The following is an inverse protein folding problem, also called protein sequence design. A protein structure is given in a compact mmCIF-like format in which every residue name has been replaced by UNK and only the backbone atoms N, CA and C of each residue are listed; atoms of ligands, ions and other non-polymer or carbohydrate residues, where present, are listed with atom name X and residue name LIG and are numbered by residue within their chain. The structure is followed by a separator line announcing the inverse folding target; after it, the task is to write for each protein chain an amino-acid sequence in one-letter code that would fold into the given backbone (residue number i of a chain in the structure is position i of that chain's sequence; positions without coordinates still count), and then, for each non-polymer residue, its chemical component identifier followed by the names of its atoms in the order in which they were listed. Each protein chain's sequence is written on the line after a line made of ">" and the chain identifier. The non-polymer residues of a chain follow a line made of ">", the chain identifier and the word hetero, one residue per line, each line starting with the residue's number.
data_IF_983550109187
#
_entry.id   IF_983550109187
#
_cell.length_a   1.000
_cell.length_b   1.000
_cell.length_c   1.000
_cell.angle_alpha   90.00
_cell.angle_beta   90.00
_cell.angle_gamma   90.00
#
_symmetry.space_group_name_H-M   'P 1'
#
loop_
_entity.id
_entity.type
_entity.pdbx_description
1 polymer ?
#
# COMPACT_ATOMS: atom_id res chain seq x y z
N UNK A 1 16.22 15.31 -8.82
CA UNK A 1 16.66 14.59 -8.33
C UNK A 1 15.79 13.68 -7.53
N UNK A 2 15.75 12.52 -7.74
CA UNK A 2 14.21 11.54 -7.86
C UNK A 2 14.09 11.05 -6.10
N UNK A 3 13.29 10.77 -5.94
CA UNK A 3 12.72 10.80 -4.02
C UNK A 3 12.78 9.47 -4.03
N UNK A 4 13.09 8.15 -3.58
CA UNK A 4 12.90 7.32 -2.61
C UNK A 4 11.46 7.31 -1.97
N UNK A 5 10.82 6.05 -2.11
CA UNK A 5 9.78 5.59 -1.09
C UNK A 5 10.22 4.91 0.01
N UNK A 6 9.93 5.50 0.86
CA UNK A 6 10.37 4.81 2.34
C UNK A 6 8.98 3.49 2.42
N UNK A 7 8.70 2.95 3.83
CA UNK A 7 7.58 1.97 4.24
C UNK A 7 6.81 3.07 4.20
N UNK A 8 4.73 2.09 4.29
CA UNK A 8 3.91 2.70 4.35
C UNK A 8 3.58 2.74 6.21
N UNK A 9 3.52 3.75 6.16
CA UNK A 9 2.87 4.16 7.07
C UNK A 9 1.76 3.84 7.41
N UNK A 10 1.23 2.86 8.69
CA UNK A 10 -0.09 2.18 8.96
C UNK A 10 -0.47 3.27 9.98
N UNK A 11 -1.40 3.67 10.35
CA UNK A 11 -2.32 3.92 11.68
C UNK A 11 -2.94 3.36 12.60
N UNK A 12 -2.87 2.72 13.58
CA UNK A 12 -3.70 1.60 14.23
C UNK A 12 -4.03 2.09 15.65
N UNK A 13 -4.98 1.23 15.81
CA UNK A 13 -5.71 1.40 17.51
C UNK A 13 -4.40 0.67 18.54
N UNK A 14 -4.14 -0.37 17.67
CA UNK A 14 -3.22 -1.30 18.21
C UNK A 14 -1.91 -1.40 17.24
N UNK A 15 -1.11 -0.80 17.14
CA UNK A 15 -0.21 -1.40 16.22
C UNK A 15 1.03 -2.68 16.59
N UNK A 16 0.48 -3.07 17.61
CA UNK A 16 1.31 -4.55 17.90
C UNK A 16 0.78 -5.43 17.39
N UNK A 17 -0.76 -5.41 17.57
CA UNK A 17 -1.66 -6.64 16.87
C UNK A 17 -1.52 -6.23 15.32
N UNK A 18 -1.56 -5.20 15.07
CA UNK A 18 -1.12 -5.20 13.25
C UNK A 18 -0.35 -5.35 12.56
N UNK A 19 1.14 -5.34 13.55
CA UNK A 19 1.92 -5.56 13.09
C UNK A 19 2.27 -7.10 13.42
N UNK A 20 1.37 -7.71 14.66
CA UNK A 20 2.23 -9.11 14.69
C UNK A 20 1.20 -9.99 13.25
N UNK A 21 0.13 -9.56 12.99
CA UNK A 21 -0.82 -9.68 11.80
C UNK A 21 -0.04 -9.84 10.79
N UNK A 22 0.80 -8.32 9.98
CA UNK A 22 1.19 -8.50 8.84
C UNK A 22 2.72 -9.22 9.09
N UNK A 23 3.35 -9.27 9.92
CA UNK A 23 4.59 -10.11 10.19
C UNK A 23 3.80 -11.59 10.21
N UNK A 24 2.91 -12.39 10.68
CA UNK A 24 2.48 -13.67 10.51
C UNK A 24 2.10 -13.91 9.03
N UNK A 25 1.57 -12.70 8.37
CA UNK A 25 1.15 -12.85 6.58
C UNK A 25 2.59 -12.48 5.81
N UNK A 26 2.58 -11.84 6.19
CA UNK A 26 3.75 -11.43 4.83
C UNK A 26 4.87 -12.24 5.00
N UNK A 27 5.57 -12.78 6.41
CA UNK A 27 6.53 -13.62 6.74
C UNK A 27 8.11 -13.74 6.55
N UNK A 28 8.24 -13.08 5.17
CA UNK A 28 9.63 -11.97 4.85
C UNK A 28 10.11 -11.16 5.35
N UNK A 29 11.20 -10.41 5.86
CA UNK A 29 11.93 -9.67 6.43
C UNK A 29 11.72 -8.37 5.13
N UNK A 30 11.60 -8.45 4.16
CA UNK A 30 11.94 -7.27 3.34
C UNK A 30 10.41 -7.01 2.57
N UNK A 31 9.81 -7.82 3.01
CA UNK A 31 8.35 -7.59 2.91
C UNK A 31 7.35 -7.27 4.08
N UNK A 32 7.98 -7.15 5.56
CA UNK A 32 7.52 -6.75 6.50
C UNK A 32 8.48 -5.12 7.01
N UNK A 33 9.20 -4.86 6.10
CA UNK A 33 9.99 -3.79 6.40
C UNK A 33 9.51 -2.49 5.49
N UNK A 34 8.38 -3.33 4.43
CA UNK A 34 7.35 -2.04 3.55
C UNK A 34 6.39 -1.76 4.62
N UNK A 35 6.03 -2.26 6.01
CA UNK A 35 5.39 -1.47 6.96
C UNK A 35 6.11 -0.70 7.90
N UNK A 36 5.32 0.64 8.27
CA UNK A 36 5.80 0.78 9.74
C UNK A 36 4.40 1.09 10.35
N UNK A 37 3.97 1.00 11.88
CA UNK A 37 3.17 1.24 12.31
C UNK A 37 2.99 2.66 13.32
N UNK A 38 2.25 3.28 13.51
CA UNK A 38 1.90 3.98 14.81
C UNK A 38 0.80 4.16 15.55
N UNK A 39 0.84 4.90 16.53
CA UNK A 39 -0.77 4.75 17.42
C UNK A 39 -1.48 5.72 16.77
N UNK A 40 -2.76 5.45 16.56
CA UNK A 40 -3.63 6.01 16.25
C UNK A 40 -4.82 6.24 16.75
N UNK A 41 -5.48 6.88 17.82
CA UNK A 41 -6.85 6.25 18.47
C UNK A 41 -8.13 7.09 17.69
N UNK A 42 -8.08 7.43 16.11
CA UNK A 42 -9.22 7.58 15.84
C UNK A 42 -9.59 6.41 15.13
N UNK A 43 -11.00 6.23 15.37
CA UNK A 43 -11.70 4.82 14.81
C UNK A 43 -11.80 5.20 13.21
N UNK A 44 -11.50 4.22 12.48
CA UNK A 44 -11.70 4.10 11.46
C UNK A 44 -13.66 4.00 11.03
N UNK A 45 -13.56 4.64 9.92
CA UNK A 45 -15.16 5.01 9.76
C UNK A 45 -15.42 4.96 7.77
N UNK A 46 -14.81 5.17 7.72
CA UNK A 46 -14.59 4.81 6.45
C UNK A 46 -13.47 4.15 5.15
N UNK A 47 -13.69 3.73 4.46
CA UNK A 47 -13.25 2.85 3.25
C UNK A 47 -11.18 3.82 3.85
N UNK A 48 -10.54 2.30 3.43
CA UNK A 48 -8.99 3.10 3.14
C UNK A 48 -8.67 3.64 1.94
N UNK A 49 -8.30 4.99 1.30
CA UNK A 49 -8.25 4.73 -0.08
C UNK A 49 -6.18 4.62 -0.33
N UNK A 50 -6.04 3.67 0.71
CA UNK A 50 -4.88 3.36 0.71
C UNK A 50 -5.12 1.92 0.55
N UNK A 51 -4.63 0.85 -0.09
CA UNK A 51 -4.31 -0.40 0.34
C UNK A 51 -3.36 -1.43 -0.46
N UNK A 52 -3.07 -2.67 0.21
CA UNK A 52 -2.48 -3.64 -0.52
C UNK A 52 -3.23 -4.50 -1.28
N UNK A 53 -2.49 -5.20 -2.54
CA UNK A 53 -2.85 -6.07 -3.50
C UNK A 53 -1.76 -7.09 -3.17
N UNK A 54 -2.47 -7.76 -2.85
CA UNK A 54 -1.42 -9.48 -2.14
C UNK A 54 -1.95 -10.49 -2.90
N UNK A 55 -1.08 -11.45 -3.30
CA UNK A 55 -0.72 -13.11 -3.76
C UNK A 55 -1.17 -14.01 -2.31
N UNK A 56 -2.04 -14.81 -2.56
CA UNK A 56 -2.06 -15.79 -1.68
C UNK A 56 -2.97 -17.09 -2.64
N UNK A 57 -2.29 -18.36 -1.98
CA UNK A 57 -3.18 -19.37 -2.54
C UNK A 57 -4.29 -20.02 -1.75
N UNK A 58 -4.18 -19.21 -0.85
CA UNK A 58 -5.60 -20.03 0.45
C UNK A 58 -5.96 -18.80 1.12
N UNK A 59 -6.51 -18.06 1.49
CA UNK A 59 -7.50 -17.03 2.34
C UNK A 59 -7.15 -17.80 3.99
N UNK A 60 -7.13 -19.36 3.98
CA UNK A 60 -7.41 -19.48 5.26
C UNK A 60 -6.51 -19.39 6.55
N UNK A 61 -4.70 -18.85 5.73
CA UNK A 61 -4.24 -18.74 6.76
C UNK A 61 -4.26 -17.32 7.28
N UNK A 62 -4.60 -16.40 6.62
CA UNK A 62 -4.66 -15.18 6.63
C UNK A 62 -6.29 -15.07 7.88
N UNK A 63 -7.36 -15.84 7.53
CA UNK A 63 -8.37 -15.65 8.73
C UNK A 63 -7.82 -16.23 10.09
N UNK A 64 -6.52 -17.11 10.50
CA UNK A 64 -6.54 -17.77 11.16
C UNK A 64 -5.86 -16.52 11.56
N UNK A 65 -4.84 -15.56 11.22
CA UNK A 65 -4.24 -14.71 11.56
C UNK A 65 -5.15 -13.29 12.33
N UNK A 66 -6.64 -13.33 11.84
CA UNK A 66 -7.88 -12.84 12.35
C UNK A 66 -8.26 -11.33 11.34
N UNK A 67 -7.95 -11.98 9.82
CA UNK A 67 -8.52 -11.47 9.23
C UNK A 67 -9.94 -12.05 8.70
N UNK A 68 -10.63 -10.36 8.31
CA UNK A 68 -12.17 -10.73 7.75
C UNK A 68 -12.51 -10.86 6.45
N UNK A 69 -13.06 -11.18 6.06
CA UNK A 69 -13.71 -11.63 4.63
C UNK A 69 -15.08 -10.25 4.27
N UNK A 70 -14.62 -9.14 3.54
CA UNK A 70 -15.40 -7.77 3.57
C UNK A 70 -16.17 -8.70 2.22
N UNK A 71 -15.65 -8.87 0.91
CA UNK A 71 -16.47 -9.24 0.05
C UNK A 71 -15.59 -10.36 -1.26
N UNK A 72 -16.18 -10.98 -1.71
CA UNK A 72 -15.66 -11.65 -3.01
C UNK A 72 -16.42 -11.27 -4.36
N UNK A 73 -14.98 -11.39 -5.46
CA UNK A 73 -14.96 -10.61 -6.72
C UNK A 73 -14.46 -11.48 -7.27
N UNK A 74 -15.03 -11.46 -9.15
CA UNK A 74 -14.45 -11.98 -9.88
C UNK A 74 -12.89 -11.91 -10.12
N UNK A 75 -11.77 -13.07 -9.33
CA UNK A 75 -10.68 -13.03 -9.73
C UNK A 75 -9.82 -12.45 -8.29
N UNK A 76 -10.66 -12.08 -7.12
CA UNK A 76 -9.99 -11.27 -5.82
C UNK A 76 -10.52 -11.65 -4.77
N UNK A 77 -9.89 -11.74 -3.75
CA UNK A 77 -11.40 -11.27 -2.47
C UNK A 77 -10.75 -10.38 -1.93
N UNK A 78 -11.72 -9.21 -1.05
CA UNK A 78 -11.35 -8.33 -0.05
C UNK A 78 -11.14 -8.62 1.64
N UNK A 79 -10.33 -8.41 1.96
CA UNK A 79 -9.95 -9.09 3.37
C UNK A 79 -10.18 -7.36 4.45
N UNK A 80 -10.59 -7.82 5.63
CA UNK A 80 -9.46 -6.54 6.30
C UNK A 80 -8.95 -7.03 7.31
N UNK A 81 -7.83 -6.25 7.89
CA UNK A 81 -6.75 -7.29 8.73
C UNK A 81 -7.06 -6.87 10.06
N UNK A 82 -6.50 -6.97 11.12
CA UNK A 82 -7.29 -7.26 13.09
C UNK A 82 -7.52 -5.70 13.21
N UNK A 83 -6.93 -4.55 12.48
CA UNK A 83 -7.75 -3.06 12.73
C UNK A 83 -8.87 -2.41 11.69
N UNK A 84 -9.58 -3.80 10.84
CA UNK A 84 -10.37 -3.13 9.69
C UNK A 84 -9.81 -2.59 8.65
N UNK A 85 -8.31 -2.60 8.10
CA UNK A 85 -7.88 -2.09 6.87
C UNK A 85 -8.14 -3.09 6.06
N UNK A 86 -8.47 -2.59 4.91
CA UNK A 86 -8.88 -3.34 3.73
C UNK A 86 -7.78 -3.62 3.23
N UNK A 87 -7.32 -4.94 2.60
CA UNK A 87 -6.36 -5.47 1.05
C UNK A 87 -6.96 -6.34 0.53
N UNK A 88 -6.84 -6.57 -0.85
CA UNK A 88 -7.37 -7.53 -1.78
C UNK A 88 -5.81 -8.52 -1.77
N UNK A 89 -6.77 -10.06 -2.18
CA UNK A 89 -6.08 -10.78 -2.56
C UNK A 89 -6.31 -11.81 -3.54
N UNK A 90 -5.29 -11.77 -4.24
CA UNK A 90 -5.27 -12.42 -5.37
C UNK A 90 -4.65 -14.02 -5.93
N UNK A 91 -5.57 -14.89 -6.19
CA UNK A 91 -4.71 -16.06 -6.50
C UNK A 91 -2.92 -15.79 -6.97
N UNK A 92 -2.26 -16.59 -6.26
CA UNK A 92 -0.60 -16.74 -6.53
C UNK A 92 -0.39 -16.85 -7.41
N UNK A 93 0.20 -16.96 -8.73
CA UNK A 93 0.33 -17.43 -9.94
C UNK A 93 1.82 -18.22 -9.81
N UNK A 94 2.30 -18.26 -8.71
CA UNK A 94 3.36 -19.06 -8.52
C UNK A 94 3.72 -20.26 -8.16
N UNK A 95 4.44 -21.38 -8.73
CA UNK A 95 4.60 -22.55 -7.93
C UNK A 95 5.00 -22.74 -6.43
N UNK A 96 6.27 -21.81 -6.30
CA UNK A 96 6.78 -22.18 -4.76
C UNK A 96 5.73 -22.39 -3.52
N UNK A 97 6.57 -23.18 -2.54
CA UNK A 97 5.65 -22.24 -1.31
C UNK A 97 6.43 -21.24 -0.56
N UNK A 98 5.65 -20.36 0.03
CA UNK A 98 5.63 -19.06 0.31
C UNK A 98 5.09 -18.58 1.77
N UNK A 99 5.14 -17.43 1.96
CA UNK A 99 4.43 -16.72 3.27
C UNK A 99 2.79 -16.69 2.83
N UNK A 100 2.16 -16.80 3.84
CA UNK A 100 0.27 -16.71 3.40
C UNK A 100 0.36 -15.49 2.57
N UNK A 101 0.88 -14.46 2.71
CA UNK A 101 0.49 -13.34 1.56
C UNK A 101 1.74 -12.58 0.89
N UNK A 102 1.89 -12.21 -0.03
CA UNK A 102 3.17 -11.61 -1.06
C UNK A 102 2.58 -10.46 -1.47
N UNK A 103 3.00 -9.46 -1.18
CA UNK A 103 2.50 -7.85 -1.67
C UNK A 103 2.96 -7.69 -2.81
N UNK A 104 2.14 -7.56 -4.01
CA UNK A 104 3.17 -7.43 -5.35
C UNK A 104 2.49 -5.61 -5.64
N UNK A 105 1.52 -4.94 -5.17
CA UNK A 105 1.19 -4.01 -5.07
C UNK A 105 0.38 -3.21 -3.74
N UNK A 106 0.56 -1.86 -4.35
CA UNK A 106 -0.02 -0.54 -3.42
C UNK A 106 -0.77 -0.13 -4.22
N UNK A 107 -2.21 0.17 -3.74
CA UNK A 107 -3.39 1.09 -4.20
C UNK A 107 -3.47 2.18 -3.79
N UNK A 108 -3.74 3.28 -5.07
CA UNK A 108 -4.12 4.72 -4.19
C UNK A 108 -5.57 4.97 -4.76
N UNK A 109 -6.27 5.15 -4.34
CA UNK A 109 -7.81 5.47 -4.84
C UNK A 109 -7.61 7.07 -5.21
N UNK A 110 -8.15 7.65 -6.49
CA UNK A 110 -8.26 8.68 -6.18
C UNK A 110 -9.11 9.13 -7.94
N UNK A 111 -9.64 10.13 -7.82
CA UNK A 111 -10.88 11.31 -8.47
C UNK A 111 -10.29 11.52 -10.13
N UNK A 112 -8.92 11.55 -10.22
CA UNK A 112 -7.58 11.99 -11.38
C UNK A 112 -6.50 11.10 -11.27
N UNK A 113 -7.10 9.63 -11.00
CA UNK A 113 -6.08 8.80 -11.28
C UNK A 113 -4.35 8.97 -12.30
N UNK A 114 -4.90 9.14 -13.37
CA UNK A 114 -3.67 9.52 -14.51
C UNK A 114 -2.92 10.48 -14.03
N UNK A 115 -3.84 11.51 -13.77
CA UNK A 115 -2.72 12.98 -13.20
C UNK A 115 -1.95 12.63 -12.20
N UNK A 116 -2.45 11.85 -11.23
CA UNK A 116 -1.70 11.88 -10.16
C UNK A 116 -0.40 10.59 -10.23
N UNK A 117 -0.83 9.69 -11.50
CA UNK A 117 -0.26 9.03 -11.32
C UNK A 117 1.55 9.85 -12.08
N UNK A 118 0.85 10.48 -13.00
CA UNK A 118 2.14 11.09 -13.95
C UNK A 118 2.93 12.01 -13.08
N UNK A 119 2.19 12.47 -12.09
CA UNK A 119 2.77 13.51 -11.47
C UNK A 119 3.96 12.66 -10.28
N UNK A 120 3.20 11.88 -9.58
CA UNK A 120 3.87 10.88 -8.54
C UNK A 120 5.18 10.14 -10.18
N UNK A 121 4.78 9.61 -10.92
CA UNK A 121 6.06 9.00 -11.50
C UNK A 121 7.32 9.77 -11.62
N UNK A 122 6.75 11.27 -12.00
CA UNK A 122 8.19 12.30 -11.95
C UNK A 122 9.20 12.23 -10.78
N UNK A 123 7.96 12.40 -9.60
CA UNK A 123 8.67 12.75 -8.20
C UNK A 123 9.67 11.48 -7.96
N UNK A 124 8.84 10.32 -7.92
CA UNK A 124 9.98 9.04 -7.84
C UNK A 124 10.72 8.12 -8.73
N UNK A 125 10.80 9.06 -9.80
CA UNK A 125 11.27 8.40 -11.22
C UNK A 125 10.78 7.32 -11.73
N UNK A 126 9.37 6.61 -12.08
CA UNK A 126 8.75 5.49 -11.86
C UNK A 126 8.34 5.57 -13.64
N UNK A 127 8.51 4.55 -15.05
CA UNK A 127 7.72 4.08 -15.24
C UNK A 127 5.94 4.28 -15.34
N UNK A 128 5.40 5.03 -16.05
CA UNK A 128 3.56 5.00 -15.74
C UNK A 128 3.43 4.36 -17.21
N UNK A 129 2.42 3.03 -17.10
CA UNK A 129 2.01 2.24 -17.42
C UNK A 129 0.38 2.11 -17.66
N UNK A 130 0.36 1.01 -18.57
CA UNK A 130 -1.67 1.24 -18.68
C UNK A 130 -2.49 0.23 -17.38
N UNK A 131 -3.41 0.42 -17.06
CA UNK A 131 -4.15 0.06 -16.08
C UNK A 131 -4.92 -0.45 -17.23
N UNK A 132 -6.15 -1.10 -16.39
CA UNK A 132 -7.27 -1.64 -16.72
C UNK A 132 -7.86 -0.29 -18.02
N UNK A 133 -8.50 -0.76 -18.94
CA UNK A 133 -8.62 -0.19 -19.99
C UNK A 133 -8.02 0.58 -21.06
N UNK A 134 -6.75 0.13 -20.59
CA UNK A 134 -5.56 1.26 -21.51
C UNK A 134 -5.35 2.90 -21.25
N UNK A 135 -5.60 2.84 -19.67
CA UNK A 135 -5.16 4.44 -18.91
C UNK A 135 -4.11 3.97 -18.21
N UNK A 136 -3.24 5.45 -18.36
CA UNK A 136 -1.69 5.28 -18.03
C UNK A 136 -1.60 5.92 -16.81
N UNK A 137 -1.95 4.67 -15.62
CA UNK A 137 -1.84 5.07 -14.03
C UNK A 137 -1.02 3.98 -13.39
N UNK A 138 -0.69 3.24 -13.94
CA UNK A 138 0.30 2.63 -13.25
C UNK A 138 1.41 2.51 -13.05
N UNK A 139 2.33 2.66 -11.44
CA UNK A 139 4.05 3.11 -11.76
C UNK A 139 4.41 1.63 -11.82
N UNK A 140 5.77 1.23 -12.43
CA UNK A 140 6.78 0.50 -12.35
C UNK A 140 8.43 1.07 -12.08
N UNK A 141 8.38 0.41 -11.14
CA UNK A 141 9.94 0.79 -10.98
C UNK A 141 10.26 1.76 -10.03
N UNK A 142 8.74 2.48 -9.12
CA UNK A 142 9.05 3.46 -8.70
C UNK A 142 10.53 3.57 -7.52
N UNK A 143 11.52 4.57 -7.45
CA UNK A 143 12.56 4.14 -6.00
C UNK A 143 12.34 4.22 -4.67
N UNK A 144 12.35 3.26 -4.60
CA UNK A 144 12.20 2.43 -3.11
C UNK A 144 11.44 1.35 -3.25
N UNK A 145 10.57 0.98 -4.29
CA UNK A 145 9.61 0.37 -4.23
C UNK A 145 9.24 -0.63 -5.61
N UNK A 146 10.92 -0.59 -6.44
CA UNK A 146 11.12 -1.40 -7.61
C UNK A 146 10.89 -2.71 -7.90
N UNK A 147 10.32 -3.00 -6.79
CA UNK A 147 9.88 -5.07 -7.16
C UNK A 147 7.96 -4.95 -6.64
N UNK A 148 7.29 -4.04 -6.57
CA UNK A 148 5.93 -3.46 -6.43
C UNK A 148 5.32 -2.43 -7.39
N UNK A 149 3.99 -2.75 -7.97
CA UNK A 149 3.18 -1.76 -8.51
C UNK A 149 2.55 -0.94 -7.55
N UNK A 150 3.01 0.60 -8.02
CA UNK A 150 2.20 1.37 -7.50
C UNK A 150 0.75 1.75 -8.80
N UNK A 151 -0.27 1.43 -7.98
CA UNK A 151 -1.60 1.52 -8.61
C UNK A 151 -2.65 3.12 -8.39
N UNK A 152 -3.15 3.91 -9.21
CA UNK A 152 -3.93 4.36 -8.98
C UNK A 152 -4.92 4.21 -9.54
N UNK A 153 -6.29 4.22 -8.86
CA UNK A 153 -7.08 3.22 -8.88
C UNK A 153 -8.81 4.88 -8.56
N UNK A 154 -9.60 4.60 -9.91
CA UNK A 154 -10.76 5.46 -10.59
C UNK A 154 -11.64 5.55 -8.80
N UNK A 155 -11.64 6.30 -8.01
CA UNK A 155 -12.88 6.29 -7.70
C UNK A 155 -14.15 7.63 -7.73
N UNK A 156 -14.92 7.91 -7.37
CA UNK A 156 -15.59 9.14 -7.54
C UNK A 156 -16.03 9.36 -6.09
N UNK A 157 -15.99 8.76 -5.02
CA UNK A 157 -16.07 9.07 -3.67
C UNK A 157 -15.32 10.43 -3.35
N UNK A 158 -15.40 10.91 -2.85
CA UNK A 158 -15.26 12.43 -1.89
C UNK A 158 -13.76 12.25 -1.09
N UNK A 159 -13.15 12.29 -0.76
CA UNK A 159 -11.79 12.03 0.92
C UNK A 159 -12.71 12.89 2.10
N UNK A 160 -13.28 12.20 2.78
CA UNK A 160 -13.61 12.98 4.00
C UNK A 160 -12.71 13.22 5.35
N UNK A 161 -11.94 12.12 5.60
CA UNK A 161 -11.09 12.01 6.25
C UNK A 161 -9.79 11.72 5.88
N UNK A 162 -8.59 12.40 6.58
CA UNK A 162 -7.20 12.08 6.48
C UNK A 162 -7.07 10.55 6.15
N UNK A 163 -5.86 9.92 5.46
CA UNK A 163 -5.65 8.33 5.11
C UNK A 163 -4.79 7.57 6.17
N UNK A 164 -5.69 6.41 6.87
CA UNK A 164 -5.14 5.69 7.66
C UNK A 164 -3.46 5.23 7.08
N UNK A 165 -3.31 4.86 5.91
CA UNK A 165 -2.04 4.42 5.31
C UNK A 165 -1.97 5.51 4.38
N UNK A 166 -0.54 5.88 4.73
CA UNK A 166 0.54 6.84 4.17
C UNK A 166 1.54 6.03 3.63
N UNK A 167 1.84 6.71 2.01
CA UNK A 167 3.46 6.58 1.83
C UNK A 167 4.17 7.14 2.42
N UNK A 168 5.70 6.78 2.38
CA UNK A 168 6.75 8.00 3.14
C UNK A 168 7.87 8.03 2.40
N UNK A 169 8.29 9.30 2.31
CA UNK A 169 9.41 9.46 1.28
C UNK A 169 10.70 10.03 2.07
N UNK A 170 11.97 9.09 1.32
CA UNK A 170 13.37 9.14 2.19
C UNK A 170 13.91 10.70 1.39
N UNK A 171 13.80 11.31 1.52
CA UNK A 171 14.22 12.89 1.51
C UNK A 171 14.06 13.89 2.65
N UNK A 172 15.53 15.01 2.07
CA UNK A 172 15.21 16.15 3.11
C UNK A 172 13.80 16.97 2.92
N UNK A 173 13.46 17.27 4.36
CA UNK A 173 11.85 17.89 4.35
C UNK A 173 12.07 18.92 2.90
N UNK A 174 11.19 18.83 2.05
CA UNK A 174 10.68 19.34 0.92
C UNK A 174 9.28 20.06 0.98
N UNK A 175 8.80 21.59 0.60
CA UNK A 175 7.78 21.77 0.09
C UNK A 175 7.22 21.03 -1.05
N UNK A 176 6.77 19.25 -0.97
CA UNK A 176 6.11 18.83 -1.70
C UNK A 176 4.86 18.36 -1.18
N UNK A 177 4.11 18.76 -2.25
CA UNK A 177 2.35 18.65 -1.87
C UNK A 177 1.63 17.81 -2.54
N UNK A 178 1.05 17.09 -3.23
CA UNK A 178 0.65 15.99 -3.70
C UNK A 178 -0.68 16.86 -4.30
N UNK A 179 -1.02 16.60 -5.66
CA UNK A 179 -2.09 17.64 -6.01
C UNK A 179 -3.20 17.10 -5.53
N UNK A 180 -3.50 15.83 -4.65
CA UNK A 180 -4.62 15.47 -4.68
C UNK A 180 -5.18 16.13 -2.96
N UNK A 181 -3.91 16.50 -2.12
CA UNK A 181 -3.95 16.42 -0.93
C UNK A 181 -3.57 15.30 -0.11
N UNK A 182 -3.29 14.41 -0.93
CA UNK A 182 -2.91 12.84 0.26
C UNK A 182 -1.67 13.00 1.36
N UNK A 183 -2.13 12.68 2.29
CA UNK A 183 -1.09 12.77 3.04
C UNK A 183 0.22 12.08 3.06
N UNK A 184 1.62 12.16 3.06
CA UNK A 184 2.86 11.13 3.42
C UNK A 184 3.81 11.84 4.22
N UNK A 185 4.27 11.18 4.61
CA UNK A 185 5.59 11.39 5.68
C UNK A 185 7.05 11.67 4.86
N UNK A 186 7.70 12.56 5.96
CA UNK A 186 8.99 12.53 5.28
C UNK A 186 9.74 11.71 5.70
N UNK A 187 11.02 11.25 5.75
CA UNK A 187 11.55 10.27 6.67
C UNK A 187 13.31 10.71 6.27
N UNK A 188 14.00 11.01 7.46
CA UNK A 188 14.96 11.31 6.99
C UNK A 188 16.17 10.47 5.90
N UNK A 189 16.62 10.36 5.12
CA UNK A 189 17.81 9.61 4.31
C UNK A 189 18.42 8.42 5.05
N UNK A 190 18.08 7.18 4.84
CA UNK A 190 19.15 6.33 5.71
C UNK A 190 20.49 6.51 5.77
N UNK A 191 21.53 7.29 6.58
CA UNK A 191 22.89 6.97 6.34
C UNK A 191 23.32 5.64 5.63
N UNK A 192 24.22 5.58 4.51
CA UNK A 192 25.10 4.33 3.89
C UNK A 192 25.50 3.62 5.08
N UNK A 193 25.23 2.56 5.70
CA UNK A 193 25.99 1.88 6.52
C UNK A 193 27.23 1.59 5.95
N UNK A 194 28.60 2.20 6.28
CA UNK A 194 29.45 1.93 5.94
C UNK A 194 30.46 0.26 5.96
#
# INVERSE_FOLDING_TARGET
>A
MTIALGPLLVEAADPAAAESFWAGALGRPAQRAMLSFRPERRRKTVKNRVHLDVYARDIAPLLDLGATVLGEFPGWVTLADVEGNEFCVFPDPRPDEGPPALVFAVCTDSAQPEELAAWWAEVVGADVRDGPNGTPRWLFGSAGWENLIWKFVRVDDERVVPNRWQWTLRADPSELIDPQGNEFSVVPPTCPVG
#
